data_IF_159719693797
#
_entry.id   IF_159719693797
#
_cell.length_a   1.000
_cell.length_b   1.000
_cell.length_c   1.000
_cell.angle_alpha   90.00
_cell.angle_beta   90.00
_cell.angle_gamma   90.00
#
_symmetry.space_group_name_H-M   'P 1'
#
loop_
_entity.id
_entity.type
_entity.pdbx_description
1 polymer ?
#
# COMPACT_ATOMS: atom_id res chain seq x y z
N UNK A 1 -2.65 6.57 -27.66
CA UNK A 1 -3.95 7.21 -26.51
C UNK A 1 -3.13 7.36 -25.00
N UNK A 2 -2.99 9.22 -25.31
CA UNK A 2 -1.71 9.35 -23.88
C UNK A 2 -3.21 8.69 -22.67
N UNK A 3 -2.56 7.64 -22.07
CA UNK A 3 -2.99 7.47 -20.62
C UNK A 3 -2.77 9.02 -19.91
N UNK A 4 -3.96 9.32 -19.35
CA UNK A 4 -3.60 10.52 -18.82
C UNK A 4 -2.94 10.29 -17.54
N UNK A 5 -1.87 10.78 -17.01
CA UNK A 5 -1.25 10.28 -15.93
C UNK A 5 -2.39 10.71 -14.70
N UNK A 6 -2.73 9.73 -13.64
CA UNK A 6 -3.84 9.74 -12.10
C UNK A 6 -3.17 10.69 -11.41
N UNK A 7 -3.90 11.79 -10.82
CA UNK A 7 -3.66 12.04 -9.95
C UNK A 7 -3.01 11.73 -8.88
N UNK A 8 -2.34 12.33 -7.82
CA UNK A 8 -1.58 11.87 -6.61
C UNK A 8 -2.77 11.72 -5.66
N UNK A 9 -3.75 12.13 -5.48
CA UNK A 9 -5.07 11.80 -4.95
C UNK A 9 -5.47 10.61 -5.29
N UNK A 10 -6.21 10.20 -6.44
CA UNK A 10 -6.32 9.47 -7.12
C UNK A 10 -5.47 7.82 -6.60
N UNK A 11 -4.46 8.44 -6.93
CA UNK A 11 -3.57 7.01 -6.37
C UNK A 11 -3.92 7.06 -4.69
N UNK A 12 -3.87 7.67 -3.81
CA UNK A 12 -3.65 7.83 -3.01
C UNK A 12 -5.32 6.97 -2.18
N UNK A 13 -6.14 7.29 -3.00
CA UNK A 13 -7.67 7.30 -2.72
C UNK A 13 -7.79 5.78 -3.31
N UNK A 14 -6.97 5.21 -4.31
CA UNK A 14 -7.11 3.77 -5.00
C UNK A 14 -6.31 2.50 -3.46
N UNK A 15 -5.28 3.03 -2.61
CA UNK A 15 -4.52 2.42 -2.11
C UNK A 15 -5.81 2.26 -0.97
N UNK A 16 -5.78 3.68 -0.47
CA UNK A 16 -6.83 3.94 1.01
C UNK A 16 -7.86 2.65 0.80
N UNK A 17 -8.83 2.41 -0.52
CA UNK A 17 -9.74 1.75 -0.51
C UNK A 17 -9.27 0.61 -0.59
N UNK A 18 -8.69 -0.03 -1.18
CA UNK A 18 -7.35 -1.54 -1.34
C UNK A 18 -7.49 -1.75 0.02
N UNK A 19 -6.69 -0.46 0.79
CA UNK A 19 -6.70 -1.08 2.73
C UNK A 19 -7.43 -1.23 3.28
N UNK A 20 -8.56 -0.65 3.60
CA UNK A 20 -9.92 -0.30 4.06
C UNK A 20 -10.86 -2.15 3.59
N UNK A 21 -10.84 -2.64 2.53
CA UNK A 21 -11.29 -3.43 1.80
C UNK A 21 -11.01 -4.52 2.11
N UNK A 22 -9.51 -4.48 2.63
CA UNK A 22 -8.51 -5.87 3.01
C UNK A 22 -8.81 -6.01 4.30
N UNK A 23 -8.55 -4.91 5.13
CA UNK A 23 -8.55 -5.05 6.46
C UNK A 23 -10.27 -5.74 7.34
N UNK A 24 -10.96 -5.05 6.30
CA UNK A 24 -12.31 -6.48 6.47
C UNK A 24 -12.61 -7.30 5.89
N UNK A 25 -11.94 -7.91 4.73
CA UNK A 25 -11.85 -9.25 4.36
C UNK A 25 -10.91 -10.09 5.31
N UNK A 26 -9.82 -9.24 6.19
CA UNK A 26 -8.74 -10.10 7.01
C UNK A 26 -9.38 -10.08 8.06
N UNK A 27 -10.60 -9.38 8.55
CA UNK A 27 -10.91 -9.07 9.93
C UNK A 27 -9.63 -8.17 10.61
N UNK A 28 -9.10 -7.33 10.26
CA UNK A 28 -8.34 -6.56 11.16
C UNK A 28 -9.60 -5.18 11.77
N UNK A 29 -8.87 -6.03 13.31
CA UNK A 29 -9.59 -5.06 14.24
C UNK A 29 -8.98 -4.46 15.12
N UNK A 30 -7.65 -4.42 14.83
CA UNK A 30 -6.49 -3.29 15.27
C UNK A 30 -5.54 -3.07 14.39
N UNK A 31 -4.82 -1.93 14.99
CA UNK A 31 -4.29 -0.93 13.82
C UNK A 31 -3.03 -0.98 14.66
N UNK A 32 -1.54 -1.16 14.17
CA UNK A 32 -0.36 -0.62 15.21
C UNK A 32 -0.06 1.03 14.81
N UNK A 33 0.99 1.37 15.68
CA UNK A 33 1.37 2.74 15.74
C UNK A 33 2.63 2.75 15.57
N UNK A 34 3.56 1.47 15.18
CA UNK A 34 4.86 0.96 14.67
C UNK A 34 5.06 0.90 13.43
N UNK A 35 6.20 0.68 12.80
CA UNK A 35 6.73 0.43 11.88
C UNK A 35 6.66 -1.53 12.13
N UNK A 36 6.25 -2.28 10.97
CA UNK A 36 6.54 -3.41 11.34
C UNK A 36 7.97 -4.22 10.42
N UNK A 37 8.85 -5.14 11.47
CA UNK A 37 10.21 -5.35 10.44
C UNK A 37 9.60 -5.69 9.21
N UNK A 38 10.48 -5.45 7.91
CA UNK A 38 10.59 -6.09 6.83
C UNK A 38 11.08 -7.67 6.57
N UNK A 39 10.67 -8.50 6.17
CA UNK A 39 10.92 -10.18 5.62
C UNK A 39 11.68 -9.54 4.48
N UNK A 40 12.74 -9.64 4.30
CA UNK A 40 13.68 -9.92 3.45
C UNK A 40 13.38 -9.87 1.75
N UNK A 41 13.31 -9.01 0.74
CA UNK A 41 12.36 -8.52 -0.78
C UNK A 41 13.74 -9.70 -1.35
N UNK A 42 12.77 -10.75 -2.24
CA UNK A 42 12.90 -10.96 -3.38
C UNK A 42 11.74 -10.55 -4.51
N UNK A 43 11.77 -10.00 -5.57
CA UNK A 43 11.22 -10.08 -6.40
C UNK A 43 9.49 -9.54 -6.10
N UNK A 44 9.20 -8.52 -6.23
CA UNK A 44 7.77 -7.16 -5.78
C UNK A 44 7.62 -7.65 -4.48
N UNK A 45 8.65 -7.92 -3.59
CA UNK A 45 8.48 -7.47 -2.23
C UNK A 45 8.25 -6.66 -1.77
N UNK A 46 8.92 -5.55 -1.96
CA UNK A 46 8.87 -4.38 -1.43
C UNK A 46 7.75 -3.57 -1.20
N UNK A 47 6.52 -3.81 -2.67
CA UNK A 47 5.32 -3.30 -2.53
C UNK A 47 4.39 -3.98 -1.66
N UNK A 48 4.47 -5.49 -2.00
CA UNK A 48 3.71 -6.77 -0.74
C UNK A 48 4.37 -6.44 0.51
N UNK A 49 4.78 -6.07 0.97
CA UNK A 49 5.52 -5.53 2.29
C UNK A 49 4.80 -4.13 2.65
N UNK A 50 5.29 -3.30 1.94
CA UNK A 50 4.73 -1.92 2.21
C UNK A 50 3.23 -1.90 2.08
N UNK A 51 2.55 -2.70 1.53
CA UNK A 51 0.97 -2.59 0.85
C UNK A 51 0.46 -3.58 2.16
N UNK A 52 0.87 -5.35 2.13
CA UNK A 52 0.27 -5.91 2.97
C UNK A 52 0.86 -6.16 4.67
N UNK A 53 1.84 -5.53 4.26
CA UNK A 53 2.89 -5.79 5.68
C UNK A 53 2.56 -4.69 6.77
N UNK A 54 2.80 -3.43 6.00
CA UNK A 54 3.00 -1.88 6.90
C UNK A 54 1.86 -1.32 6.76
N UNK A 55 1.19 -0.67 5.88
CA UNK A 55 -0.48 -0.39 5.14
C UNK A 55 -1.19 -0.82 5.90
N UNK A 56 -1.54 -2.30 5.20
CA UNK A 56 -2.93 -2.71 6.37
C UNK A 56 -2.76 -3.01 7.70
N UNK A 57 -1.70 -2.85 8.80
CA UNK A 57 -1.80 -2.85 9.74
C UNK A 57 -2.03 -2.55 10.51
N UNK A 58 -1.30 -0.89 10.37
CA UNK A 58 -0.78 0.39 10.72
C UNK A 58 -1.53 1.59 10.62
N UNK A 59 -1.85 2.37 11.20
CA UNK A 59 -2.77 3.91 10.90
C UNK A 59 -1.78 4.58 10.49
N UNK A 60 -2.48 5.53 9.78
CA UNK A 60 -2.26 6.45 8.71
C UNK A 60 -0.92 7.49 9.45
N UNK A 61 -0.14 7.54 9.07
CA UNK A 61 1.15 8.03 9.46
C UNK A 61 2.23 6.82 10.62
N UNK A 62 1.96 6.10 10.24
CA UNK A 62 3.12 4.68 10.69
C UNK A 62 3.25 4.05 9.92
N UNK A 63 3.68 2.74 9.76
CA UNK A 63 3.84 1.56 8.96
C UNK A 63 4.23 1.75 7.28
N UNK A 64 5.16 2.81 7.11
CA UNK A 64 5.32 2.61 5.65
C UNK A 64 3.93 3.68 4.88
N UNK A 65 3.44 4.29 5.62
CA UNK A 65 2.46 5.63 4.81
C UNK A 65 3.53 6.85 4.56
N UNK A 66 4.35 6.81 5.19
CA UNK A 66 5.22 8.12 4.84
C UNK A 66 6.05 7.98 3.58
N UNK A 67 6.03 6.67 3.19
CA UNK A 67 7.11 5.94 1.87
C UNK A 67 6.39 6.60 0.69
N UNK A 68 4.89 6.93 0.94
CA UNK A 68 4.14 7.11 -0.15
C UNK A 68 3.88 8.85 -0.84
N UNK A 69 5.13 9.28 0.28
CA UNK A 69 5.34 10.45 -0.24
C UNK A 69 6.23 10.86 -1.38
N UNK A 70 6.67 9.97 -1.21
CA UNK A 70 7.82 9.97 -2.69
C UNK A 70 6.94 9.23 -3.74
N UNK A 71 6.77 10.00 -4.88
CA UNK A 71 6.01 9.49 -5.95
C UNK A 71 6.32 8.76 -7.00
N UNK A 72 7.55 7.62 -7.04
CA UNK A 72 8.03 6.60 -7.28
C UNK A 72 7.23 5.74 -6.73
N UNK A 73 7.11 5.77 -5.13
CA UNK A 73 6.58 4.42 -3.97
C UNK A 73 5.10 4.63 -4.43
N UNK A 74 4.78 5.59 -4.32
CA UNK A 74 3.46 5.81 -4.66
C UNK A 74 2.59 4.88 -6.12
N UNK A 75 3.59 5.06 -6.74
CA UNK A 75 3.07 4.71 -8.66
C UNK A 75 3.39 3.32 -8.15
N UNK A 76 4.39 2.61 -7.82
CA UNK A 76 4.39 1.66 -7.66
C UNK A 76 3.86 0.90 -6.72
N UNK A 77 3.35 1.54 -5.97
CA UNK A 77 1.99 1.05 -4.45
C UNK A 77 0.67 0.68 -5.20
N UNK A 78 0.40 2.46 -5.71
CA UNK A 78 -1.06 1.76 -7.06
C UNK A 78 -0.58 1.23 -8.07
N UNK A 79 -0.29 0.90 -8.64
CA UNK A 79 0.21 -0.11 -9.61
C UNK A 79 -0.21 -1.56 -8.55
N UNK A 80 0.71 -1.73 -8.13
CA UNK A 80 0.35 -3.18 -7.03
C UNK A 80 -1.32 -3.45 -6.95
N UNK A 81 -1.99 -2.47 -6.14
CA UNK A 81 -2.70 -2.92 -5.41
C UNK A 81 -4.25 -2.61 -6.91
N UNK A 82 -3.73 -2.02 -8.20
CA UNK A 82 -4.63 -2.21 -9.31
C UNK A 82 -4.57 -2.96 -10.12
N UNK A 83 -3.76 -3.31 -10.54
CA UNK A 83 -3.30 -4.02 -11.18
C UNK A 83 -2.14 -5.63 -11.16
N UNK A 84 -1.47 -5.66 -9.64
CA UNK A 84 -0.92 -6.85 -9.16
C UNK A 84 -1.85 -7.71 -8.98
N UNK A 85 -1.53 -8.91 -9.52
CA UNK A 85 -1.84 -10.37 -9.70
C UNK A 85 -1.69 -10.59 -8.21
N UNK A 86 -2.94 -10.82 -8.00
CA UNK A 86 -2.98 -11.83 -6.16
C UNK A 86 -2.36 -13.42 -6.49
N UNK A 87 -1.51 -13.94 -6.66
CA UNK A 87 -0.99 -15.31 -7.00
C UNK A 87 -1.12 -15.71 -7.83
#
# INVERSE_FOLDING_TARGET
MLEMARSREEKMEAIKTYILRERERCGVSWLGTEYLFELSCFGCGEFYNLVERQLLNTEEGFGGWRELEDEHILEGAFLYVTEGKRG
#
